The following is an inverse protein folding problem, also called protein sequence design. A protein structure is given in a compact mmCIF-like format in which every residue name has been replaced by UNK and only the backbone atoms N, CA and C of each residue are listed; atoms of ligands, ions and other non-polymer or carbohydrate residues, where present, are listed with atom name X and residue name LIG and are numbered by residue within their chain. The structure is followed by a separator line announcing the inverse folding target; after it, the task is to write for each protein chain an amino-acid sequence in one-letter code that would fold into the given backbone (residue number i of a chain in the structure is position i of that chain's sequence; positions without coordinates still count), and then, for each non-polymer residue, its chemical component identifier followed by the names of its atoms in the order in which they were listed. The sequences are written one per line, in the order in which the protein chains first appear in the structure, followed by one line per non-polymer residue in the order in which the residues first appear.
data_IF_897021433557
#
_entry.id   IF_897021433557
#
_cell.length_a   1.000
_cell.length_b   1.000
_cell.length_c   1.000
_cell.angle_alpha   90.00
_cell.angle_beta   90.00
_cell.angle_gamma   90.00
#
_symmetry.space_group_name_H-M   'P 1'
#
loop_
_entity.id
_entity.type
_entity.pdbx_description
1 polymer ?
#
# COMPACT_ATOMS: atom_id res chain seq x y z
N UNK A 1 -5.04 -2.90 17.81
CA UNK A 1 -4.48 -3.68 16.79
C UNK A 1 -4.45 -5.63 16.88
N UNK A 2 -4.91 -7.02 16.31
CA UNK A 2 -5.21 -8.09 17.18
C UNK A 2 -3.31 -8.42 17.01
N UNK A 3 -2.82 -9.35 18.05
CA UNK A 3 -2.11 -9.75 17.67
C UNK A 3 -1.38 -10.81 16.15
N UNK A 4 -2.27 -11.08 15.30
CA UNK A 4 -2.28 -11.50 14.03
C UNK A 4 -2.06 -10.75 13.29
N UNK A 5 -1.77 -9.59 13.18
CA UNK A 5 -1.57 -8.38 12.49
C UNK A 5 0.02 -8.48 12.55
N UNK A 6 0.94 -8.83 13.28
CA UNK A 6 2.37 -8.92 13.27
C UNK A 6 2.78 -9.61 11.87
N UNK A 7 3.59 -8.69 11.03
CA UNK A 7 4.61 -10.05 10.39
C UNK A 7 5.94 -9.66 11.08
N UNK A 8 6.71 -10.96 10.83
CA UNK A 8 7.19 -11.80 11.11
C UNK A 8 8.59 -12.02 10.26
N UNK A 9 9.79 -11.03 10.67
CA UNK A 9 10.95 -11.24 9.52
C UNK A 9 11.62 -12.68 10.01
N UNK A 10 11.68 -13.45 8.43
CA UNK A 10 12.12 -14.31 7.99
C UNK A 10 13.72 -15.15 8.71
N UNK A 11 14.74 -14.36 8.86
CA UNK A 11 15.96 -14.00 9.02
C UNK A 11 16.13 -13.51 10.72
N UNK A 12 15.14 -13.05 11.23
CA UNK A 12 15.49 -12.41 12.69
C UNK A 12 14.34 -13.22 13.73
N UNK A 13 13.12 -13.44 13.15
CA UNK A 13 11.74 -14.27 14.40
C UNK A 13 11.28 -12.43 14.87
N UNK A 14 11.69 -11.57 14.11
CA UNK A 14 11.19 -10.34 15.10
C UNK A 14 9.97 -9.79 14.07
N UNK A 15 9.29 -9.47 15.16
CA UNK A 15 8.04 -9.22 14.96
C UNK A 15 7.82 -8.06 14.37
N UNK A 16 7.52 -7.27 13.17
CA UNK A 16 7.03 -5.91 12.34
C UNK A 16 5.93 -6.12 12.72
N UNK A 17 5.70 -4.54 12.86
CA UNK A 17 4.69 -3.76 13.12
C UNK A 17 4.01 -3.29 12.00
N UNK A 18 2.58 -3.66 11.37
CA UNK A 18 2.05 -3.30 9.96
C UNK A 18 1.37 -2.21 10.25
N UNK A 19 1.23 -1.69 8.85
CA UNK A 19 0.42 -0.20 9.10
C UNK A 19 -0.24 -0.41 7.59
N UNK A 20 -1.88 0.33 7.58
CA UNK A 20 -2.17 0.52 6.02
C UNK A 20 -1.64 1.57 5.41
N UNK A 21 -1.57 1.24 3.79
CA UNK A 21 -0.69 2.30 3.19
C UNK A 21 -1.09 3.49 3.48
N UNK A 22 0.13 4.61 3.13
CA UNK A 22 0.52 5.47 3.62
C UNK A 22 0.70 6.34 2.31
N UNK A 23 -0.52 7.29 1.53
CA UNK A 23 -0.47 8.05 0.45
C UNK A 23 0.31 9.49 0.66
N UNK A 24 0.15 10.02 1.48
CA UNK A 24 1.17 11.34 1.77
C UNK A 24 2.67 10.66 2.21
N UNK A 25 2.90 9.95 2.71
CA UNK A 25 4.56 9.40 2.65
C UNK A 25 5.00 8.71 1.40
N UNK A 26 3.96 7.80 0.73
CA UNK A 26 4.69 7.39 -0.81
C UNK A 26 4.76 8.20 -2.01
N UNK A 27 3.95 9.44 -1.75
CA UNK A 27 4.05 11.32 -2.63
C UNK A 27 5.36 11.60 -1.74
N UNK A 28 5.81 11.98 -1.11
CA UNK A 28 7.18 12.33 -0.37
C UNK A 28 7.81 11.60 -1.18
N UNK A 29 8.08 10.24 -0.91
CA UNK A 29 9.19 9.22 -1.47
C UNK A 29 9.30 9.23 -2.59
N UNK A 30 8.30 9.61 -3.28
CA UNK A 30 8.57 9.79 -5.20
C UNK A 30 9.23 10.90 -5.35
N UNK A 31 8.99 11.82 -5.06
CA UNK A 31 9.26 13.15 -4.89
C UNK A 31 11.19 13.16 -4.17
N UNK A 32 11.15 12.73 -3.29
CA UNK A 32 12.71 13.03 -2.90
C UNK A 32 13.67 11.90 -3.11
N UNK A 33 13.35 11.18 -4.27
CA UNK A 33 13.58 9.97 -4.60
C UNK A 33 13.99 9.88 -5.70
N UNK A 34 13.31 10.53 -6.65
CA UNK A 34 12.93 10.48 -8.17
C UNK A 34 11.94 9.47 -8.73
N UNK A 35 11.58 8.60 -7.79
CA UNK A 35 10.81 7.15 -8.17
C UNK A 35 10.05 7.19 -9.89
N UNK A 36 10.51 6.63 -10.53
CA UNK A 36 9.67 6.39 -11.65
C UNK A 36 8.54 5.68 -11.87
N UNK A 37 8.54 4.11 -11.04
CA UNK A 37 7.68 3.18 -10.90
C UNK A 37 7.27 2.47 -9.01
N UNK A 38 6.37 1.93 -8.70
CA UNK A 38 6.55 1.25 -7.29
C UNK A 38 6.08 0.24 -7.48
N UNK A 39 7.09 -0.72 -6.74
CA UNK A 39 6.79 -2.48 -7.12
C UNK A 39 5.51 -2.59 -5.81
N UNK A 40 4.67 -2.68 -5.91
CA UNK A 40 3.58 -3.59 -5.19
C UNK A 40 3.69 -4.64 -4.26
N UNK A 41 3.84 -4.98 -3.65
CA UNK A 41 4.25 -6.02 -3.05
C UNK A 41 3.08 -6.87 -1.75
N UNK A 42 2.80 -8.11 -1.63
CA UNK A 42 1.82 -8.43 -0.46
C UNK A 42 0.70 -8.65 -0.27
N UNK A 43 0.34 -7.81 -2.03
CA UNK A 43 -1.36 -7.68 -2.27
C UNK A 43 -2.43 -8.90 -1.79
N UNK A 44 -1.85 -9.89 -1.04
CA UNK A 44 -2.67 -10.98 -1.16
C UNK A 44 -2.92 -11.05 0.59
N UNK A 45 -2.23 -10.12 1.16
CA UNK A 45 -2.41 -10.34 2.39
C UNK A 45 -4.08 -9.36 2.88
N UNK A 46 -4.28 -8.66 1.94
CA UNK A 46 -5.70 -7.80 1.79
C UNK A 46 -6.72 -8.54 1.42
N UNK A 47 -6.43 -10.20 1.03
CA UNK A 47 -7.70 -10.69 0.79
C UNK A 47 -8.33 -11.03 1.97
N UNK A 48 -9.78 -10.96 2.34
CA UNK A 48 -10.89 -11.23 2.69
C UNK A 48 -10.86 -9.66 3.97
N UNK A 49 -9.98 -8.80 3.60
CA UNK A 49 -11.05 -7.45 4.16
C UNK A 49 -12.59 -7.05 3.04
N UNK A 50 -13.48 -6.92 4.25
CA UNK A 50 -14.13 -5.99 3.70
C UNK A 50 -14.06 -4.47 2.61
N UNK A 51 -13.69 -3.90 3.81
CA UNK A 51 -13.06 -2.87 3.66
C UNK A 51 -11.04 -2.50 3.66
N UNK A 52 -10.47 -1.95 2.77
CA UNK A 52 -9.43 -1.75 3.00
C UNK A 52 -8.85 0.04 3.28
N UNK A 53 -8.72 0.40 4.35
CA UNK A 53 -8.09 1.69 4.32
C UNK A 53 -7.05 2.27 3.85
N UNK A 54 -7.05 3.56 3.44
CA UNK A 54 -5.73 4.01 2.76
C UNK A 54 -5.69 5.51 3.19
N UNK A 55 -4.28 5.52 4.41
CA UNK A 55 -4.45 7.32 4.76
C UNK A 55 -4.39 8.31 3.26
N UNK A 56 -4.62 9.41 3.27
CA UNK A 56 -4.78 10.29 2.18
C UNK A 56 -4.28 11.25 2.49
N UNK A 57 -4.60 11.65 3.90
CA UNK A 57 -4.18 12.98 4.89
C UNK A 57 -3.80 12.45 6.17
N UNK A 58 -3.25 14.08 6.77
CA UNK A 58 -3.31 13.97 8.08
C UNK A 58 -4.04 15.05 9.00
N UNK A 59 -4.84 14.98 10.15
CA UNK A 59 -4.86 16.19 11.00
C UNK A 59 -3.97 16.28 11.37
N UNK A 60 -3.40 17.95 11.53
CA UNK A 60 -2.03 18.62 12.20
C UNK A 60 -2.69 19.21 13.07
N UNK A 61 -2.91 19.72 14.30
CA UNK A 61 -4.05 20.93 15.32
C UNK A 61 -4.77 21.18 14.61
N UNK A 62 -5.96 20.27 14.24
CA UNK A 62 -7.20 20.18 13.62
C UNK A 62 -7.52 20.86 12.17
N UNK A 63 -6.18 20.74 11.58
CA UNK A 63 -6.15 21.55 9.73
C UNK A 63 -5.87 19.68 9.20
N UNK A 64 -6.51 20.04 8.12
CA UNK A 64 -6.16 18.35 7.04
C UNK A 64 -5.15 19.47 6.49
N UNK A 65 -3.91 18.27 6.53
CA UNK A 65 -2.05 18.40 6.10
C UNK A 65 -2.17 17.34 4.74
N UNK A 66 -1.86 17.10 3.13
CA UNK A 66 -2.26 16.47 2.38
C UNK A 66 -0.54 15.69 1.95
N UNK A 67 0.01 16.72 2.75
CA UNK A 67 1.71 16.43 2.90
C UNK A 67 2.12 15.62 4.01
N UNK A 68 3.58 15.36 4.41
CA UNK A 68 4.36 14.82 5.45
C UNK A 68 4.68 15.88 6.29
N UNK A 69 4.58 16.11 7.48
CA UNK A 69 4.62 17.32 7.76
C UNK A 69 5.88 17.61 8.16
N UNK A 70 6.43 18.51 8.20
CA UNK A 70 8.24 18.60 8.43
C UNK A 70 8.66 19.22 8.80
N UNK A 71 7.88 19.08 10.27
CA UNK A 71 8.40 18.84 11.79
C UNK A 71 7.97 17.90 12.57
N UNK A 72 9.11 17.03 13.26
CA UNK A 72 8.76 16.05 13.71
C UNK A 72 8.07 15.73 14.76
N UNK A 73 7.75 17.06 15.27
CA UNK A 73 6.54 17.21 16.38
C UNK A 73 5.36 16.98 16.20
N UNK A 74 5.09 17.68 14.79
CA UNK A 74 3.61 17.61 14.15
C UNK A 74 3.45 16.02 13.43
N UNK A 75 4.43 15.87 12.99
CA UNK A 75 4.37 14.53 12.49
C UNK A 75 4.46 13.29 13.69
N UNK A 76 4.73 13.37 14.86
CA UNK A 76 4.38 12.54 15.84
C UNK A 76 2.61 12.96 16.29
N UNK A 77 2.30 14.20 16.37
CA UNK A 77 0.64 14.29 16.39
C UNK A 77 0.16 14.23 15.52
N UNK A 78 0.57 14.11 14.45
CA UNK A 78 -0.44 13.61 13.22
C UNK A 78 -1.46 12.49 13.51
N UNK A 79 -2.52 13.03 13.23
CA UNK A 79 -3.64 11.54 13.08
C UNK A 79 -4.22 11.06 11.23
N UNK A 80 -4.05 10.30 11.29
CA UNK A 80 -4.29 9.66 9.66
C UNK A 80 -5.87 10.11 9.23
N UNK A 81 -5.57 10.57 8.07
CA UNK A 81 -7.46 10.51 7.67
C UNK A 81 -7.27 9.29 6.63
N UNK A 82 -8.19 7.82 6.89
CA UNK A 82 -8.62 7.14 6.15
C UNK A 82 -9.59 7.34 5.06
N UNK A 83 -9.10 7.45 3.83
CA UNK A 83 -10.04 6.46 2.85
C UNK A 83 -10.59 4.87 2.99
N UNK A 84 -11.78 4.42 2.35
CA UNK A 84 -12.03 3.15 2.87
C UNK A 84 -12.86 2.72 1.11
N UNK A 85 -11.53 1.68 1.06
CA UNK A 85 -11.84 0.97 -0.53
C UNK A 85 -12.39 -0.34 -0.25
N UNK A 86 -13.50 -0.47 -1.35
CA UNK A 86 -13.89 -1.97 -1.40
C UNK A 86 -12.85 -2.99 -1.51
N UNK A 87 -13.06 -3.92 -0.35
CA UNK A 87 -11.63 -5.23 -0.62
C UNK A 87 -12.76 -6.53 -1.48
N UNK A 88 -11.66 -7.29 -1.17
CA UNK A 88 -12.02 -8.80 -2.07
C UNK A 88 -11.85 -9.79 -1.25
N UNK A 89 -12.28 -10.69 -1.84
CA UNK A 89 -12.61 -11.98 -1.08
C UNK A 89 -11.70 -13.16 -2.38
N UNK A 90 -12.08 -13.02 -2.96
CA UNK A 90 -10.93 -14.26 -4.16
C UNK A 90 -9.63 -13.83 -3.41
N UNK A 91 -8.85 -15.45 -3.86
CA UNK A 91 -7.78 -15.98 -3.55
C UNK A 91 -6.69 -15.22 -4.96
N UNK A 92 -6.44 -14.22 -5.00
CA UNK A 92 -5.09 -13.83 -6.19
C UNK A 92 -4.02 -14.32 -6.45
N UNK A 93 -3.70 -15.46 -5.80
CA UNK A 93 -1.99 -15.88 -5.38
C UNK A 93 -1.90 -16.44 -7.06
N UNK A 94 -2.90 -16.87 -7.95
CA UNK A 94 -2.46 -17.78 -9.00
C UNK A 94 -3.08 -16.55 -10.13
N UNK A 95 -3.09 -15.29 -9.99
CA UNK A 95 -3.29 -14.76 -10.73
C UNK A 95 -1.99 -13.85 -11.68
N UNK A 96 -1.72 -14.28 -12.82
CA UNK A 96 -0.94 -13.93 -13.26
C UNK A 96 -0.95 -12.41 -14.34
N UNK A 97 -1.77 -12.06 -14.75
CA UNK A 97 -1.81 -10.70 -15.63
C UNK A 97 -3.02 -9.78 -14.42
N UNK A 98 -2.56 -8.63 -14.94
CA UNK A 98 -3.37 -7.39 -13.88
C UNK A 98 -5.10 -7.90 -14.10
N UNK A 99 -5.19 -8.47 -15.33
CA UNK A 99 -6.90 -8.30 -15.94
C UNK A 99 -7.26 -9.57 -15.04
N UNK A 100 -6.54 -10.88 -14.73
CA UNK A 100 -6.74 -11.94 -13.85
C UNK A 100 -7.32 -10.94 -12.50
N UNK A 101 -6.73 -10.21 -11.81
CA UNK A 101 -7.68 -9.80 -10.57
C UNK A 101 -9.01 -9.58 -10.57
N UNK A 102 -9.38 -9.63 -9.11
CA UNK A 102 -10.55 -9.06 -9.32
C UNK A 102 -10.96 -7.36 -9.07
N UNK A 103 -11.86 -6.57 -9.57
CA UNK A 103 -12.23 -5.78 -9.72
C UNK A 103 -11.95 -4.69 -8.81
N UNK A 104 -12.22 -4.97 -7.62
CA UNK A 104 -11.64 -4.01 -6.08
C UNK A 104 -10.56 -4.49 -6.11
N UNK A 105 -9.97 -5.33 -6.61
CA UNK A 105 -8.01 -4.96 -6.40
C UNK A 105 -7.17 -4.14 -7.20
N UNK A 106 -7.97 -4.45 -8.99
CA UNK A 106 -7.56 -3.55 -10.03
C UNK A 106 -8.36 -1.77 -9.08
N UNK A 107 -9.19 -1.84 -8.53
CA UNK A 107 -8.98 -0.56 -8.48
C UNK A 107 -8.64 0.15 -7.37
N UNK A 108 -8.26 -0.61 -6.31
CA UNK A 108 -6.71 -0.26 -5.31
C UNK A 108 -6.22 -0.01 -5.64
N UNK A 109 -5.31 -0.86 -6.72
CA UNK A 109 -4.22 -0.49 -7.23
C UNK A 109 -3.58 0.68 -8.14
N UNK A 110 -5.22 1.10 -8.84
CA UNK A 110 -5.53 2.39 -9.60
C UNK A 110 -5.22 3.77 -8.50
N UNK A 111 -6.12 3.45 -7.87
CA UNK A 111 -6.24 4.64 -6.45
C UNK A 111 -4.82 4.54 -6.12
N UNK A 112 -3.59 3.42 -5.23
CA UNK A 112 -2.33 3.37 -4.79
C UNK A 112 -1.50 4.25 -6.29
N UNK A 113 -1.43 4.05 -7.45
CA UNK A 113 -1.20 4.55 -8.26
C UNK A 113 -1.34 6.09 -8.63
N UNK A 114 -2.63 6.52 -8.51
CA UNK A 114 -3.08 8.21 -8.03
C UNK A 114 -2.69 8.52 -7.16
N UNK A 115 -2.77 8.06 -6.07
CA UNK A 115 -2.35 8.76 -4.25
C UNK A 115 -0.79 9.18 -4.46
N UNK A 116 -0.37 8.12 -4.89
CA UNK A 116 1.29 7.89 -4.87
C UNK A 116 2.02 9.05 -5.80
N UNK A 117 1.08 9.47 -6.95
CA UNK A 117 1.92 10.21 -8.40
C UNK A 117 2.74 9.14 -8.82
N UNK A 118 2.96 8.01 -9.02
CA UNK A 118 3.92 7.23 -9.61
C UNK A 118 3.32 5.57 -9.98
N UNK A 119 3.48 5.33 -11.26
CA UNK A 119 2.60 4.27 -11.54
C UNK A 119 3.15 2.49 -10.68
N UNK A 120 2.58 1.91 -10.83
CA UNK A 120 2.67 0.66 -10.13
C UNK A 120 3.20 -0.38 -11.27
N UNK A 121 4.28 -0.67 -11.44
CA UNK A 121 5.18 -1.39 -12.69
C UNK A 121 4.90 -2.89 -12.58
N UNK A 122 4.73 -3.56 -10.87
CA UNK A 122 4.65 -5.00 -10.89
C UNK A 122 3.95 -5.24 -9.43
N UNK A 123 3.59 -6.30 -9.54
CA UNK A 123 2.20 -6.56 -8.00
C UNK A 123 2.72 -8.27 -7.76
N UNK A 124 3.33 -8.04 -6.27
CA UNK A 124 3.38 -9.45 -5.51
C UNK A 124 1.76 -9.81 -5.24
N UNK A 125 1.47 -11.13 -5.30
CA UNK A 125 0.48 -11.66 -5.24
C UNK A 125 0.56 -12.86 -4.03
N UNK A 126 1.73 -13.25 -3.74
CA UNK A 126 2.33 -14.32 -2.88
C UNK A 126 3.34 -14.25 -2.69
N UNK A 127 4.02 -15.41 -1.82
CA UNK A 127 5.16 -15.58 -1.61
C UNK A 127 6.34 -16.01 -2.53
N UNK A 128 5.92 -16.61 -3.33
CA UNK A 128 6.90 -16.89 -4.49
C UNK A 128 6.91 -16.01 -5.75
N UNK A 129 8.36 -16.75 -6.12
CA UNK A 129 8.86 -15.71 -7.43
C UNK A 129 7.86 -15.69 -8.73
N UNK A 130 6.97 -16.66 -9.13
CA UNK A 130 6.37 -17.20 -10.00
C UNK A 130 4.70 -16.52 -9.63
N UNK A 131 4.66 -15.73 -8.23
CA UNK A 131 3.71 -15.33 -7.75
C UNK A 131 3.95 -13.70 -7.95
N UNK A 132 4.41 -12.71 -9.29
CA UNK A 132 4.38 -11.60 -9.32
C UNK A 132 3.80 -11.42 -10.69
N UNK A 133 2.77 -10.49 -10.90
CA UNK A 133 2.40 -9.84 -12.13
C UNK A 133 3.10 -8.87 -12.79
N UNK A 134 3.84 -8.83 -13.69
CA UNK A 134 4.40 -7.63 -14.47
C UNK A 134 3.58 -6.52 -15.19
N UNK A 135 3.23 -5.66 -14.88
CA UNK A 135 2.40 -4.42 -15.46
C UNK A 135 2.78 -3.79 -16.83
N UNK A 136 4.08 -3.36 -16.34
CA UNK A 136 5.03 -2.77 -17.34
C UNK A 136 5.94 -3.43 -17.51
N UNK A 137 7.12 -3.77 -18.73
CA UNK A 137 8.42 -3.85 -18.86
C UNK A 137 9.12 -3.30 -18.21
N UNK A 138 10.21 -3.71 -17.71
CA UNK A 138 11.48 -2.87 -16.92
C UNK A 138 12.35 -2.89 -18.05
N UNK A 139 12.46 -1.62 -19.00
CA UNK A 139 13.56 -1.03 -19.51
C UNK A 139 14.98 -1.36 -18.67
#
# INVERSE_FOLDING_TARGET
MCSSDLEVGVTTGRNRRCGWFDAPIARYATRVNGLTDFFLTKLDVLTGWEKIPVCVAYTVDGKRVEEVPSSQSDFHHAKPIYEYLPGWSEDISNCKTFSDLPKNAQSYVKFLEEASNAPISAIGVGPGRNQTISIREFV
#
